data_IF_175521588871
#
_entry.id   IF_175521588871
#
_cell.length_a   1.000
_cell.length_b   1.000
_cell.length_c   1.000
_cell.angle_alpha   90.00
_cell.angle_beta   90.00
_cell.angle_gamma   90.00
#
_symmetry.space_group_name_H-M   'P 1'
#
loop_
_entity.id
_entity.type
_entity.pdbx_description
1 polymer ?
#
# COMPACT_ATOMS: atom_id res chain seq x y z
N UNK A 1 -6.43 8.80 -0.18
CA UNK A 1 -5.62 7.36 -0.85
C UNK A 1 -6.07 7.09 -2.35
N UNK A 2 -7.17 7.72 -2.76
CA UNK A 2 -7.48 7.45 -4.16
C UNK A 2 -6.50 8.96 -5.07
N UNK A 3 -6.08 9.84 -4.54
CA UNK A 3 -5.24 10.74 -5.14
C UNK A 3 -3.39 9.70 -5.41
N UNK A 4 -3.24 9.13 -5.09
CA UNK A 4 -2.11 8.04 -5.02
C UNK A 4 -2.19 7.12 -6.03
N UNK A 5 -2.95 6.29 -5.47
CA UNK A 5 -4.31 5.00 -5.61
C UNK A 5 -4.02 4.93 -7.31
N UNK A 6 -5.16 5.52 -7.82
CA UNK A 6 -5.96 5.63 -8.84
C UNK A 6 -5.19 6.01 -10.26
N UNK A 7 -4.49 6.96 -10.42
CA UNK A 7 -2.79 7.08 -11.04
C UNK A 7 -1.97 6.38 -11.36
N UNK A 8 -2.33 5.44 -10.58
CA UNK A 8 -1.22 4.14 -11.02
C UNK A 8 -1.77 3.13 -10.57
N UNK A 9 -2.43 2.75 -11.42
CA UNK A 9 -3.50 1.35 -11.21
C UNK A 9 -3.08 0.75 -10.19
N UNK A 10 -2.85 1.13 -9.47
CA UNK A 10 -2.67 0.92 -8.08
C UNK A 10 -4.61 0.18 -7.19
N UNK A 11 -4.98 -0.35 -6.30
CA UNK A 11 -5.92 -0.55 -5.28
C UNK A 11 -5.25 -0.68 -4.36
N UNK A 12 -5.80 -0.30 -3.23
CA UNK A 12 -5.88 -0.60 -2.02
C UNK A 12 -7.20 -1.75 -1.23
N UNK A 13 -6.45 -2.69 -0.40
CA UNK A 13 -7.69 -3.54 0.28
C UNK A 13 -7.43 -3.36 1.55
N UNK A 14 -8.60 -3.00 2.02
CA UNK A 14 -8.78 -2.72 3.88
C UNK A 14 -9.57 -1.97 4.12
N UNK A 15 -9.40 -1.92 5.85
CA UNK A 15 -10.06 -1.08 6.34
C UNK A 15 -9.55 -0.13 7.42
N UNK A 16 -10.20 0.75 8.35
CA UNK A 16 -9.40 1.27 9.26
C UNK A 16 -10.87 2.37 10.10
N UNK A 17 -10.78 2.98 10.95
CA UNK A 17 -11.04 4.11 11.44
C UNK A 17 -10.21 5.51 11.73
N UNK A 18 -9.99 4.92 12.50
CA UNK A 18 -8.43 5.82 13.43
C UNK A 18 -7.46 5.31 13.18
N UNK A 19 -7.20 4.11 13.14
CA UNK A 19 -5.87 3.29 12.25
C UNK A 19 -6.41 2.64 11.05
N UNK A 20 -5.01 2.44 10.08
CA UNK A 20 -5.92 2.05 8.80
C UNK A 20 -5.33 0.75 8.30
N UNK A 21 -5.37 -0.15 8.22
CA UNK A 21 -4.71 -1.66 8.27
C UNK A 21 -5.08 -1.99 6.55
N UNK A 22 -4.09 -3.04 5.81
CA UNK A 22 -4.06 -3.24 4.42
C UNK A 22 -3.14 -3.75 3.43
N UNK A 23 -3.56 -4.08 2.27
CA UNK A 23 -2.51 -3.61 1.35
C UNK A 23 -2.57 -2.87 0.16
N UNK A 24 -1.95 -2.87 -0.67
CA UNK A 24 -1.57 -2.23 -2.12
C UNK A 24 -1.14 -3.27 -3.35
N UNK A 25 -1.86 -3.13 -4.11
CA UNK A 25 -1.37 -3.97 -5.09
C UNK A 25 -1.75 -3.68 -6.36
N UNK A 26 -1.91 -4.13 -7.75
CA UNK A 26 -2.22 -3.08 -8.78
C UNK A 26 -3.93 -4.14 -8.79
N UNK A 27 -4.66 -3.02 -9.86
CA UNK A 27 -5.87 -2.86 -9.92
C UNK A 27 -5.93 -4.36 -11.14
N UNK A 28 -4.49 -3.63 -12.32
CA UNK A 28 -4.90 -4.81 -13.36
C UNK A 28 -3.62 -6.33 -12.67
N UNK A 29 -3.46 -7.27 -13.74
CA UNK A 29 -2.87 -8.35 -13.61
C UNK A 29 -0.86 -7.81 -13.70
N UNK A 30 -0.31 -8.20 -12.93
CA UNK A 30 1.05 -8.07 -12.65
C UNK A 30 1.27 -8.02 -10.83
N UNK A 31 2.71 -7.86 -10.70
CA UNK A 31 3.13 -7.31 -9.35
C UNK A 31 3.09 -5.82 -8.87
N UNK A 32 3.25 -5.42 -7.91
CA UNK A 32 3.80 -4.37 -7.23
C UNK A 32 5.08 -4.25 -7.72
N UNK A 33 5.79 -3.11 -7.66
CA UNK A 33 7.20 -2.92 -7.83
C UNK A 33 7.51 -2.18 -6.58
N UNK A 34 9.37 -1.92 -6.41
CA UNK A 34 9.82 -0.95 -5.17
C UNK A 34 9.24 0.28 -5.63
N UNK A 35 9.28 0.66 -6.95
CA UNK A 35 8.55 2.07 -7.26
C UNK A 35 7.52 2.10 -6.55
N UNK A 36 6.65 1.54 -6.78
CA UNK A 36 5.14 1.58 -6.29
C UNK A 36 5.06 1.80 -5.12
N UNK A 37 5.83 0.38 -4.23
CA UNK A 37 5.86 0.97 -2.71
C UNK A 37 6.64 1.91 -2.27
N UNK A 38 7.79 3.04 -3.33
CA UNK A 38 8.52 4.22 -2.89
C UNK A 38 7.39 5.59 -2.87
N UNK A 39 6.81 5.35 -3.85
CA UNK A 39 5.45 6.44 -4.39
C UNK A 39 4.22 6.32 -3.08
N UNK A 40 4.04 5.19 -3.00
CA UNK A 40 3.44 5.49 -1.62
C UNK A 40 3.74 5.38 -0.47
N UNK A 41 5.04 5.23 -0.22
CA UNK A 41 5.22 5.55 1.07
C UNK A 41 5.88 7.37 1.09
N UNK A 42 5.89 8.00 -0.05
CA UNK A 42 6.10 9.11 -0.11
C UNK A 42 5.19 9.69 0.20
N UNK A 43 4.23 9.41 -0.30
CA UNK A 43 2.66 10.31 -0.23
C UNK A 43 2.48 9.81 1.21
N UNK A 44 2.26 8.98 1.63
CA UNK A 44 1.69 8.65 3.34
C UNK A 44 2.73 9.34 4.24
N UNK A 45 3.80 9.67 3.72
CA UNK A 45 5.04 10.52 4.29
C UNK A 45 4.56 11.97 4.37
N UNK A 46 4.08 12.60 3.23
CA UNK A 46 3.89 13.74 2.96
C UNK A 46 2.27 14.16 3.29
N UNK A 47 1.84 13.26 3.56
CA UNK A 47 0.34 13.64 3.35
C UNK A 47 -0.33 14.46 4.89
N UNK A 48 -0.84 15.28 5.57
CA UNK A 48 -1.39 16.44 6.42
C UNK A 48 -1.80 15.32 7.27
N UNK A 49 -2.65 14.22 6.74
CA UNK A 49 -3.43 14.15 7.82
C UNK A 49 -3.03 12.46 8.17
N UNK A 50 -1.75 11.87 8.13
CA UNK A 50 -1.12 11.08 8.03
C UNK A 50 -0.38 11.39 9.38
N UNK A 51 -0.73 10.85 10.98
CA UNK A 51 0.36 11.27 11.89
C UNK A 51 1.52 10.12 11.81
N UNK A 52 0.86 8.95 11.50
CA UNK A 52 1.97 8.00 11.39
C UNK A 52 2.11 6.42 10.55
N UNK A 53 2.70 5.95 9.53
CA UNK A 53 2.66 5.24 8.61
C UNK A 53 3.85 3.91 8.99
N UNK A 54 3.33 2.79 8.51
CA UNK A 54 4.61 1.68 8.20
C UNK A 54 4.06 0.77 6.61
N UNK A 55 5.41 0.77 5.94
CA UNK A 55 5.01 -0.33 4.93
C UNK A 55 6.01 -1.51 5.00
N UNK A 56 5.59 -2.73 4.67
CA UNK A 56 5.82 -3.68 4.88
C UNK A 56 6.97 -3.97 3.83
N UNK A 57 8.10 -4.80 3.11
CA UNK A 57 8.53 -5.51 2.38
C UNK A 57 7.29 -5.52 1.40
N UNK A 58 7.77 -5.76 0.11
CA UNK A 58 6.43 -6.81 -0.91
C UNK A 58 6.31 -8.15 -0.45
N UNK A 59 5.19 -8.40 -1.22
CA UNK A 59 5.04 -9.66 -0.16
C UNK A 59 4.24 -10.58 -1.34
N UNK A 60 4.42 -11.61 -1.71
CA UNK A 60 3.57 -12.56 -2.60
C UNK A 60 2.41 -12.93 -2.47
N UNK A 61 1.50 -12.57 -2.90
CA UNK A 61 -0.40 -12.72 -2.43
C UNK A 61 -0.71 -13.98 -2.22
N UNK A 62 0.23 -14.56 -2.95
CA UNK A 62 -0.66 -16.74 -3.20
C UNK A 62 0.36 -16.94 -2.13
N UNK A 63 1.48 -16.91 -2.24
CA UNK A 63 2.47 -17.90 -1.76
C UNK A 63 3.43 -17.70 -0.67
N UNK A 64 3.32 -16.12 -0.25
CA UNK A 64 3.91 -15.59 0.93
C UNK A 64 3.46 -16.43 2.27
N UNK A 65 4.42 -17.51 3.19
CA UNK A 65 3.85 -17.63 4.79
C UNK A 65 4.64 -17.20 5.62
N UNK A 66 5.07 -15.84 5.93
CA UNK A 66 5.60 -15.22 6.81
C UNK A 66 4.40 -14.65 7.19
N UNK A 67 4.21 -14.50 8.65
CA UNK A 67 3.21 -14.19 9.11
C UNK A 67 2.75 -12.55 8.85
N UNK A 68 1.33 -12.18 8.94
CA UNK A 68 1.24 -10.61 8.81
C UNK A 68 1.64 -9.79 9.88
N UNK A 69 2.69 -8.48 9.56
CA UNK A 69 2.77 -7.79 10.68
C UNK A 69 1.76 -7.13 11.87
#
# INVERSE_FOLDING_TARGET
MDEVIMPRDLYFGGGGHLEWQGFVGLILRGSATEEHRNQVATWLGGHPQVLEHELSDLRDAWYDTRDWP
#
